data_IF_984138797213
#
_entry.id   IF_984138797213
#
_cell.length_a   1.000
_cell.length_b   1.000
_cell.length_c   1.000
_cell.angle_alpha   90.00
_cell.angle_beta   90.00
_cell.angle_gamma   90.00
#
_symmetry.space_group_name_H-M   'P 1'
#
loop_
_entity.id
_entity.type
_entity.pdbx_description
1 polymer ?
#
# COMPACT_ATOMS: atom_id res chain seq x y z
N UNK A 1 -11.89 28.62 -14.22
CA UNK A 1 -11.63 27.63 -13.31
C UNK A 1 -10.72 26.59 -14.61
N UNK A 2 -11.48 25.51 -14.73
CA UNK A 2 -10.66 24.41 -15.14
C UNK A 2 -9.41 24.83 -16.65
N UNK A 3 -10.43 26.07 -17.47
CA UNK A 3 -9.13 26.64 -18.41
C UNK A 3 -8.13 27.14 -17.44
N UNK A 4 -7.79 27.52 -16.63
CA UNK A 4 -6.74 28.70 -15.82
C UNK A 4 -6.23 27.26 -15.22
N UNK A 5 -6.91 25.98 -14.96
CA UNK A 5 -6.19 24.52 -13.93
C UNK A 5 -4.97 24.33 -15.21
N UNK A 6 -5.86 23.84 -16.05
CA UNK A 6 -5.25 23.16 -17.77
C UNK A 6 -4.16 24.24 -18.02
N UNK A 7 -4.06 25.33 -18.01
CA UNK A 7 -3.28 26.33 -18.72
C UNK A 7 -1.64 26.40 -17.83
N UNK A 8 -2.14 26.36 -16.56
CA UNK A 8 -1.24 26.16 -14.95
C UNK A 8 -0.15 24.95 -15.64
N UNK A 9 -1.29 23.93 -15.46
CA UNK A 9 -0.72 22.52 -15.47
C UNK A 9 -0.38 22.18 -17.38
N UNK A 10 -0.22 23.03 -17.93
CA UNK A 10 0.35 22.63 -19.19
C UNK A 10 1.30 23.31 -19.49
N UNK A 11 1.76 24.58 -18.68
CA UNK A 11 3.13 25.32 -18.30
C UNK A 11 3.74 24.69 -17.28
N UNK A 12 3.53 23.43 -16.30
CA UNK A 12 4.14 22.74 -15.79
C UNK A 12 4.95 21.95 -16.47
N UNK A 13 3.81 21.11 -17.03
CA UNK A 13 4.03 19.93 -18.10
C UNK A 13 5.94 20.46 -18.99
N UNK A 14 5.02 21.51 -19.86
CA UNK A 14 5.73 22.18 -20.83
C UNK A 14 7.06 22.62 -19.78
N UNK A 15 7.38 22.70 -18.84
CA UNK A 15 8.73 23.67 -18.22
C UNK A 15 9.76 22.24 -17.47
N UNK A 16 8.59 21.10 -17.37
CA UNK A 16 8.99 19.47 -16.70
C UNK A 16 10.01 18.95 -17.96
N UNK A 17 9.34 19.26 -19.19
CA UNK A 17 9.57 18.46 -20.72
C UNK A 17 10.95 17.97 -20.82
N UNK A 18 12.12 19.05 -20.44
CA UNK A 18 13.46 18.63 -20.48
C UNK A 18 14.16 17.75 -19.34
N UNK A 19 13.93 17.93 -18.39
CA UNK A 19 13.87 16.73 -17.20
C UNK A 19 12.96 15.96 -17.28
N UNK A 20 12.23 15.07 -18.33
CA UNK A 20 11.71 14.31 -18.35
C UNK A 20 12.01 13.21 -19.60
N UNK A 21 13.16 14.21 -20.35
CA UNK A 21 13.88 13.87 -21.80
C UNK A 21 14.50 13.09 -21.36
N UNK A 22 15.54 13.56 -20.66
CA UNK A 22 16.88 13.97 -19.39
C UNK A 22 16.75 11.82 -18.86
N UNK A 23 16.12 12.43 -17.63
CA UNK A 23 15.50 10.91 -17.05
C UNK A 23 15.30 9.41 -18.30
N UNK A 24 14.25 9.96 -19.23
CA UNK A 24 13.96 8.59 -20.25
C UNK A 24 15.12 8.38 -20.68
N UNK A 25 16.25 8.88 -21.23
CA UNK A 25 17.21 7.92 -21.85
C UNK A 25 18.11 7.51 -20.91
N UNK A 26 18.15 7.71 -19.32
CA UNK A 26 18.97 6.92 -18.43
C UNK A 26 18.34 5.70 -18.19
N UNK A 27 16.72 5.62 -17.96
CA UNK A 27 16.27 4.56 -16.98
C UNK A 27 15.37 3.90 -18.08
N UNK A 28 15.58 3.87 -19.00
CA UNK A 28 15.11 2.66 -20.11
C UNK A 28 13.62 2.94 -20.02
N UNK A 29 13.03 4.05 -19.30
CA UNK A 29 11.60 4.29 -19.18
C UNK A 29 10.66 4.20 -20.59
N UNK A 30 10.38 3.03 -20.74
CA UNK A 30 9.62 3.22 -21.98
C UNK A 30 7.70 3.65 -21.62
N UNK A 31 7.80 4.76 -21.15
CA UNK A 31 6.20 4.98 -21.07
C UNK A 31 5.76 4.89 -21.84
N UNK A 32 4.33 4.29 -21.69
CA UNK A 32 3.83 4.52 -23.28
C UNK A 32 2.94 6.19 -23.23
N UNK A 33 3.46 6.76 -23.93
CA UNK A 33 2.91 8.67 -24.35
C UNK A 33 2.16 8.39 -24.75
N UNK A 34 1.46 7.68 -26.00
CA UNK A 34 0.18 7.48 -26.48
C UNK A 34 -0.57 7.05 -25.62
N UNK A 35 -1.14 6.15 -24.23
CA UNK A 35 -1.60 6.76 -23.31
C UNK A 35 -2.20 7.57 -22.53
N UNK A 36 -0.57 8.46 -22.42
CA UNK A 36 -0.93 9.45 -21.40
C UNK A 36 -1.33 10.70 -22.33
N UNK A 37 -1.40 10.39 -23.67
CA UNK A 37 -2.30 11.14 -24.57
C UNK A 37 -3.68 10.77 -24.92
N UNK A 38 -4.11 10.39 -24.00
CA UNK A 38 -5.72 9.67 -24.66
C UNK A 38 -5.79 8.65 -25.38
N UNK A 39 -4.77 8.01 -25.78
CA UNK A 39 -4.92 6.54 -27.13
C UNK A 39 -4.40 5.64 -25.94
N UNK A 40 -5.46 4.96 -25.54
CA UNK A 40 -5.42 3.94 -24.93
C UNK A 40 -4.99 2.79 -25.62
N UNK A 41 -5.00 2.60 -26.70
CA UNK A 41 -5.37 1.71 -27.71
C UNK A 41 -5.67 0.64 -27.99
N UNK A 42 -5.49 -0.94 -28.62
CA UNK A 42 -6.66 -2.02 -28.44
C UNK A 42 -6.47 -2.72 -27.25
N UNK A 43 -7.40 -3.59 -27.40
CA UNK A 43 -7.08 -4.37 -26.27
C UNK A 43 -7.88 -4.06 -24.92
N UNK A 44 -8.27 -2.81 -25.13
CA UNK A 44 -9.30 -3.64 -23.74
C UNK A 44 -10.31 -4.18 -23.58
N UNK A 45 -10.86 -4.38 -22.12
CA UNK A 45 -11.85 -5.17 -22.15
C UNK A 45 -13.14 -5.26 -22.73
N UNK A 46 -14.31 -6.02 -23.00
CA UNK A 46 -15.37 -6.11 -23.38
C UNK A 46 -16.21 -4.99 -22.73
N UNK A 47 -16.66 -4.51 -23.46
CA UNK A 47 -18.00 -3.51 -22.43
C UNK A 47 -19.33 -4.42 -21.93
N UNK A 48 -20.06 -4.27 -20.87
CA UNK A 48 -19.34 -2.82 -20.03
C UNK A 48 -18.44 -3.08 -19.19
N UNK A 49 -17.65 -1.94 -18.91
CA UNK A 49 -16.26 -1.68 -18.00
C UNK A 49 -16.27 -0.59 -17.01
N UNK A 50 -15.51 -0.81 -15.88
CA UNK A 50 -15.25 -0.25 -14.87
C UNK A 50 -13.78 0.65 -15.30
N UNK A 51 -13.72 1.72 -14.38
CA UNK A 51 -11.97 2.52 -14.69
C UNK A 51 -11.58 2.62 -13.28
N UNK A 52 -10.21 1.76 -12.78
CA UNK A 52 -9.91 1.95 -11.66
C UNK A 52 -8.79 2.69 -11.77
N UNK A 53 -8.50 4.09 -10.61
CA UNK A 53 -7.40 4.89 -10.99
C UNK A 53 -6.42 4.79 -9.49
N UNK A 54 -5.24 4.41 -9.72
CA UNK A 54 -4.27 3.69 -8.80
C UNK A 54 -3.05 4.39 -9.04
N UNK A 55 -2.02 6.08 -8.25
CA UNK A 55 -0.86 6.46 -9.20
C UNK A 55 0.06 5.86 -8.68
N UNK A 56 0.05 4.93 -7.44
CA UNK A 56 1.59 5.01 -6.69
C UNK A 56 1.41 3.30 -6.40
N UNK A 57 2.52 2.53 -6.18
CA UNK A 57 2.50 0.71 -5.99
C UNK A 57 1.88 0.74 -4.51
N UNK A 58 1.74 2.05 -3.40
CA UNK A 58 1.00 1.40 -2.27
C UNK A 58 -0.33 1.81 -2.77
N UNK A 59 -1.03 2.46 -3.27
CA UNK A 59 -2.47 2.47 -4.19
C UNK A 59 -3.00 1.88 -4.91
N UNK A 60 -1.72 0.85 -5.85
CA UNK A 60 -2.05 0.12 -6.65
C UNK A 60 -2.39 -1.28 -6.24
N UNK A 61 -1.26 -1.67 -4.96
CA UNK A 61 -1.62 -2.70 -3.84
C UNK A 61 -2.79 -2.30 -3.18
N UNK A 62 -3.36 -1.55 -2.95
CA UNK A 62 -4.99 -1.15 -2.42
C UNK A 62 -5.76 -1.63 -2.87
N UNK A 63 -5.57 -1.38 -4.54
CA UNK A 63 -6.71 -1.37 -4.84
C UNK A 63 -7.02 -3.01 -5.22
N UNK A 64 -5.66 -3.47 -5.48
CA UNK A 64 -6.19 -5.65 -5.29
C UNK A 64 -7.22 -6.17 -4.84
N UNK A 65 -7.59 -6.26 -3.70
CA UNK A 65 -8.26 -6.87 -3.14
C UNK A 65 -10.12 -6.23 -3.59
N UNK A 66 -9.77 -5.06 -3.60
CA UNK A 66 -11.13 -4.42 -4.28
C UNK A 66 -11.50 -4.58 -5.97
N UNK A 67 -10.55 -4.73 -6.89
CA UNK A 67 -10.54 -4.99 -8.35
C UNK A 67 -10.88 -6.28 -8.05
N UNK A 68 -9.98 -6.95 -7.30
CA UNK A 68 -10.32 -8.79 -7.39
C UNK A 68 -12.06 -8.79 -6.61
N UNK A 69 -12.65 -8.33 -6.43
CA UNK A 69 -13.80 -8.32 -5.42
C UNK A 69 -14.93 -7.74 -6.10
N UNK A 70 -14.39 -7.17 -7.28
CA UNK A 70 -15.28 -6.46 -8.14
C UNK A 70 -15.71 -7.52 -8.88
N UNK A 71 -13.99 -7.92 -9.39
CA UNK A 71 -14.71 -9.36 -10.77
C UNK A 71 -15.21 -10.68 -10.40
N UNK A 72 -14.96 -10.83 -9.22
CA UNK A 72 -16.05 -11.88 -8.45
C UNK A 72 -17.41 -11.48 -8.33
N UNK A 73 -17.86 -10.20 -7.93
CA UNK A 73 -19.31 -9.86 -7.54
C UNK A 73 -19.88 -9.85 -9.13
N UNK A 74 -18.96 -8.95 -10.50
CA UNK A 74 -19.62 -8.80 -11.35
C UNK A 74 -18.75 -9.41 -12.16
N UNK A 75 -18.48 -10.71 -12.69
CA UNK A 75 -17.71 -11.45 -13.74
C UNK A 75 -17.87 -10.64 -15.23
N UNK A 76 -18.78 -10.16 -15.68
CA UNK A 76 -19.42 -9.52 -16.99
C UNK A 76 -18.45 -8.12 -17.15
N UNK A 77 -18.32 -7.33 -16.13
CA UNK A 77 -18.07 -6.17 -16.21
C UNK A 77 -16.27 -6.57 -16.50
N UNK A 78 -16.04 -5.62 -17.53
CA UNK A 78 -14.46 -5.56 -18.27
C UNK A 78 -14.01 -4.38 -16.77
N UNK A 79 -12.49 -4.79 -16.43
CA UNK A 79 -12.04 -3.84 -15.84
C UNK A 79 -10.79 -3.22 -16.26
N UNK A 80 -10.79 -1.94 -16.27
CA UNK A 80 -9.51 -0.82 -16.70
C UNK A 80 -8.59 -0.27 -15.25
N UNK A 81 -7.42 -0.76 -15.14
CA UNK A 81 -6.74 -0.34 -13.86
C UNK A 81 -5.73 0.00 -14.75
N UNK A 82 -5.55 1.80 -13.90
CA UNK A 82 -4.62 2.88 -14.50
C UNK A 82 -3.88 3.03 -13.64
N UNK A 83 -2.92 3.37 -14.03
CA UNK A 83 -1.42 4.11 -12.82
C UNK A 83 -0.22 4.80 -13.26
N UNK A 84 -0.02 5.83 -12.71
CA UNK A 84 0.96 7.01 -13.22
C UNK A 84 2.65 6.19 -12.89
N UNK A 85 3.22 5.77 -12.16
CA UNK A 85 4.06 4.94 -11.91
C UNK A 85 4.24 3.67 -12.32
N UNK A 86 5.42 3.25 -12.95
CA UNK A 86 6.23 1.73 -13.72
C UNK A 86 5.76 0.73 -12.48
N UNK A 87 6.37 1.36 -11.08
CA UNK A 87 6.56 -0.10 -10.32
C UNK A 87 4.72 0.09 -9.73
N UNK A 88 4.01 0.79 -9.80
CA UNK A 88 2.49 0.89 -9.91
C UNK A 88 1.70 -0.10 -10.93
N UNK A 89 2.24 0.03 -11.97
CA UNK A 89 1.94 -0.64 -13.18
C UNK A 89 2.18 -2.31 -13.46
N UNK A 90 3.78 -2.52 -12.66
CA UNK A 90 4.25 -4.05 -12.22
C UNK A 90 3.21 -4.50 -11.57
N UNK A 91 2.91 -4.07 -10.28
CA UNK A 91 1.53 -4.48 -9.10
C UNK A 91 0.40 -4.70 -10.16
N UNK A 92 -0.22 -3.89 -10.71
CA UNK A 92 -1.36 -4.32 -11.93
C UNK A 92 -1.41 -5.72 -12.54
N UNK A 93 0.03 -5.90 -13.40
CA UNK A 93 0.56 -6.57 -14.33
C UNK A 93 0.60 -8.33 -13.45
N UNK A 94 1.59 -7.87 -12.23
CA UNK A 94 1.57 -9.53 -11.64
C UNK A 94 0.20 -9.92 -10.75
N UNK A 95 -0.36 -9.12 -9.85
CA UNK A 95 -1.67 -9.10 -9.01
C UNK A 95 -2.52 -9.82 -9.81
N UNK A 96 -2.87 -8.69 -10.98
CA UNK A 96 -3.92 -8.60 -11.36
C UNK A 96 -4.13 -9.59 -13.10
N UNK A 97 -3.38 -9.92 -13.24
CA UNK A 97 -3.16 -10.68 -14.72
C UNK A 97 -4.71 -11.56 -14.75
N UNK A 98 -5.51 -11.43 -16.00
CA UNK A 98 -6.32 -12.20 -16.29
C UNK A 98 -7.45 -11.51 -15.69
N UNK A 99 -7.36 -10.35 -14.31
CA UNK A 99 -8.88 -10.21 -13.99
C UNK A 99 -8.81 -8.43 -14.64
N UNK A 100 -7.84 -7.86 -14.64
CA UNK A 100 -8.12 -6.00 -15.25
C UNK A 100 -7.20 -5.88 -16.19
N UNK A 101 -6.90 -4.79 -17.47
CA UNK A 101 -6.00 -4.50 -18.47
C UNK A 101 -5.55 -3.37 -17.62
N UNK A 102 -4.53 -3.27 -17.89
CA UNK A 102 -3.72 -2.18 -17.08
C UNK A 102 -3.35 -1.52 -18.52
N UNK A 103 -3.60 0.04 -17.69
CA UNK A 103 -3.40 1.30 -18.86
C UNK A 103 -2.60 2.91 -17.84
N UNK A 104 -1.88 3.30 -18.38
CA UNK A 104 -1.44 4.51 -18.16
C UNK A 104 -2.34 5.94 -18.18
N UNK A 105 -2.47 6.10 -17.22
CA UNK A 105 -3.90 7.36 -16.55
C UNK A 105 -3.42 8.77 -17.67
N UNK A 106 -4.56 9.23 -18.66
CA UNK A 106 -3.85 10.03 -19.59
C UNK A 106 -3.69 11.91 -18.66
N UNK A 107 -2.90 12.57 -19.69
CA UNK A 107 -2.60 13.82 -18.70
C UNK A 107 -3.87 14.44 -18.36
N UNK A 108 -3.73 15.32 -17.31
CA UNK A 108 -5.52 15.99 -16.86
C UNK A 108 -5.78 17.24 -17.90
N UNK A 109 -5.73 16.93 -19.25
CA UNK A 109 -5.67 18.19 -19.70
C UNK A 109 -7.03 17.82 -20.74
N UNK A 110 -7.65 18.74 -21.34
CA UNK A 110 -9.16 18.67 -21.91
C UNK A 110 -8.73 17.49 -23.48
N UNK A 111 -7.73 17.74 -24.09
CA UNK A 111 -7.83 16.76 -25.31
C UNK A 111 -7.44 15.35 -24.85
N UNK A 112 -6.56 15.25 -23.85
CA UNK A 112 -6.25 13.61 -23.28
C UNK A 112 -7.28 12.80 -22.94
N UNK A 113 -8.24 13.49 -22.21
CA UNK A 113 -8.63 13.49 -20.90
C UNK A 113 -10.04 13.11 -21.99
N UNK A 114 -10.60 13.98 -22.88
CA UNK A 114 -11.87 13.81 -23.61
C UNK A 114 -11.40 12.22 -24.99
N UNK A 115 -10.33 11.97 -25.54
CA UNK A 115 -9.65 10.75 -25.95
C UNK A 115 -9.91 9.19 -25.37
N UNK A 116 -9.41 9.78 -23.79
CA UNK A 116 -9.08 8.38 -23.30
C UNK A 116 -10.83 7.93 -22.97
N UNK A 117 -12.23 8.90 -22.53
CA UNK A 117 -13.12 8.41 -21.94
C UNK A 117 -13.85 7.89 -22.96
N UNK A 118 -13.77 8.73 -24.92
CA UNK A 118 -14.32 8.40 -25.48
C UNK A 118 -13.78 6.65 -26.42
N UNK A 119 -12.62 6.51 -25.76
CA UNK A 119 -12.38 5.21 -26.23
C UNK A 119 -12.65 4.23 -24.80
N UNK A 120 -12.48 4.75 -23.85
CA UNK A 120 -12.28 3.58 -22.38
C UNK A 120 -14.18 2.99 -22.48
N UNK A 121 -14.82 4.67 -22.43
CA UNK A 121 -16.85 4.62 -22.08
C UNK A 121 -16.71 3.91 -20.90
N UNK A 122 -16.40 4.29 -19.76
CA UNK A 122 -16.46 3.21 -18.45
C UNK A 122 -17.73 3.62 -17.81
N UNK A 123 -18.61 3.03 -17.55
CA UNK A 123 -19.82 2.91 -16.49
C UNK A 123 -19.82 3.65 -15.74
N UNK A 124 -18.47 3.29 -14.52
CA UNK A 124 -18.16 4.14 -13.61
C UNK A 124 -16.75 4.10 -13.58
N UNK A 125 -16.09 5.11 -12.67
CA UNK A 125 -14.81 5.34 -12.26
C UNK A 125 -14.27 5.32 -10.82
N UNK A 126 -13.45 4.77 -10.30
CA UNK A 126 -13.18 4.66 -9.01
C UNK A 126 -11.40 5.22 -9.05
N UNK A 127 -11.46 6.51 -8.24
CA UNK A 127 -10.15 6.33 -7.59
C UNK A 127 -9.83 6.28 -6.89
N UNK A 128 -8.57 5.08 -6.16
CA UNK A 128 -7.83 5.03 -4.69
C UNK A 128 -7.45 5.92 -4.38
N UNK A 129 -7.67 6.19 -2.69
CA UNK A 129 -6.92 7.33 -2.10
C UNK A 129 -8.06 8.83 -2.47
N UNK A 130 -7.25 9.62 -2.29
CA UNK A 130 -7.54 11.10 -2.85
C UNK A 130 -6.94 11.71 -4.00
N UNK A 131 -6.99 10.81 -5.28
CA UNK A 131 -6.82 11.28 -6.87
C UNK A 131 -7.62 12.34 -7.21
N UNK A 132 -7.52 13.35 -7.08
CA UNK A 132 -8.53 14.44 -7.40
C UNK A 132 -8.33 15.21 -8.60
N UNK A 133 -8.21 14.46 -10.01
CA UNK A 133 -7.96 15.31 -11.63
C UNK A 133 -9.48 15.76 -12.01
N UNK A 134 -8.98 17.21 -11.79
CA UNK A 134 -10.05 18.37 -12.34
C UNK A 134 -10.60 18.11 -13.69
N UNK A 135 -10.49 18.38 -14.65
CA UNK A 135 -10.65 17.50 -16.04
C UNK A 135 -11.30 16.01 -16.22
N UNK A 136 -10.57 15.35 -15.47
CA UNK A 136 -11.20 13.89 -16.29
C UNK A 136 -12.34 13.59 -14.90
N UNK A 137 -12.65 13.98 -13.81
CA UNK A 137 -13.56 14.14 -12.91
C UNK A 137 -14.87 15.03 -14.23
N UNK A 138 -15.07 16.08 -14.37
CA UNK A 138 -15.54 17.12 -15.11
C UNK A 138 -15.78 15.84 -16.35
N UNK A 139 -14.77 15.56 -16.77
CA UNK A 139 -15.18 14.75 -18.15
C UNK A 139 -16.28 13.94 -17.97
N UNK A 140 -16.15 12.57 -17.15
CA UNK A 140 -16.95 11.80 -16.56
C UNK A 140 -18.24 12.67 -16.13
N UNK A 141 -18.51 13.74 -15.32
CA UNK A 141 -19.66 14.01 -15.21
C UNK A 141 -20.42 14.80 -16.10
N UNK A 142 -19.83 15.42 -17.27
CA UNK A 142 -20.55 15.35 -18.41
C UNK A 142 -21.04 14.42 -19.23
N UNK A 143 -20.09 13.48 -19.37
CA UNK A 143 -21.22 11.86 -19.57
C UNK A 143 -22.18 11.32 -18.63
N UNK A 144 -22.16 11.73 -17.45
CA UNK A 144 -23.13 11.03 -16.70
C UNK A 144 -22.67 9.79 -16.50
N UNK A 145 -21.11 9.93 -16.03
CA UNK A 145 -20.66 8.38 -15.75
C UNK A 145 -20.28 8.72 -14.25
N UNK A 146 -20.89 8.11 -13.45
CA UNK A 146 -20.88 8.13 -12.17
C UNK A 146 -19.17 7.82 -11.45
N UNK A 147 -18.67 8.81 -10.54
CA UNK A 147 -16.93 8.78 -10.01
C UNK A 147 -17.49 8.79 -8.60
N UNK A 148 -16.29 7.45 -8.05
CA UNK A 148 -16.34 7.42 -6.80
C UNK A 148 -15.09 7.61 -6.34
N UNK A 149 -14.26 8.30 -4.84
CA UNK A 149 -13.38 7.87 -4.18
C UNK A 149 -13.49 6.93 -3.57
N UNK A 150 -12.59 5.97 -3.47
CA UNK A 150 -12.32 4.95 -2.51
C UNK A 150 -11.06 4.27 -1.80
N UNK A 151 -11.29 4.41 -0.46
CA UNK A 151 -9.79 4.44 0.38
C UNK A 151 -9.68 5.98 0.43
N UNK A 152 -10.13 6.51 0.66
CA UNK A 152 -10.19 8.03 0.89
C UNK A 152 -9.51 8.73 2.03
N UNK A 153 -8.43 9.33 1.85
CA UNK A 153 -7.38 9.77 3.12
C UNK A 153 -7.40 11.16 2.50
N UNK A 154 -6.96 12.04 3.67
CA UNK A 154 -6.23 14.00 3.21
C UNK A 154 -5.31 13.76 4.31
N UNK A 155 -4.06 14.02 4.45
CA UNK A 155 -2.79 14.10 5.03
C UNK A 155 -3.05 15.94 5.42
N UNK A 156 -2.29 16.22 6.88
CA UNK A 156 -2.36 17.56 7.30
C UNK A 156 -1.83 18.44 6.56
N UNK A 157 -0.58 17.94 5.87
CA UNK A 157 -0.42 18.89 4.72
C UNK A 157 -1.13 18.80 3.73
N UNK A 158 -1.76 18.15 3.21
CA UNK A 158 -2.77 17.86 1.96
C UNK A 158 -3.66 19.34 2.12
N UNK A 159 -4.57 18.91 3.59
CA UNK A 159 -5.78 19.30 4.08
C UNK A 159 -5.20 20.92 3.94
N UNK A 160 -4.26 21.59 4.80
CA UNK A 160 -3.78 22.84 4.60
C UNK A 160 -3.91 23.34 3.35
N UNK A 161 -3.08 22.54 2.11
CA UNK A 161 -2.85 23.31 1.47
C UNK A 161 -4.03 22.96 0.08
N UNK A 162 -5.27 22.03 0.35
CA UNK A 162 -6.57 22.30 -0.52
C UNK A 162 -7.29 23.51 0.65
N UNK A 163 -7.39 23.70 1.69
CA UNK A 163 -8.03 24.61 1.90
C UNK A 163 -8.54 25.92 1.22
N UNK A 164 -6.39 26.45 0.91
CA UNK A 164 -6.45 27.56 0.47
C UNK A 164 -6.88 27.80 -0.96
N UNK A 165 -7.42 26.38 -1.93
CA UNK A 165 -7.98 26.34 -2.69
C UNK A 165 -9.31 26.20 -2.99
N UNK A 166 -9.93 25.95 -1.72
CA UNK A 166 -11.44 25.34 -1.24
C UNK A 166 -12.47 26.19 -2.70
N UNK A 167 -12.64 26.85 -2.77
CA UNK A 167 -13.52 27.44 -3.82
C UNK A 167 -13.42 26.57 -5.16
N UNK A 168 -12.00 25.90 -5.55
CA UNK A 168 -11.58 25.26 -7.09
C UNK A 168 -12.67 23.66 -6.03
N UNK A 169 -11.69 23.22 -4.63
CA UNK A 169 -11.69 21.99 -4.57
C UNK A 169 -13.80 21.84 -4.77
N UNK A 170 -14.21 22.34 -3.61
CA UNK A 170 -15.83 22.47 -3.88
C UNK A 170 -16.55 21.96 -5.34
N UNK A 171 -15.75 22.30 -6.45
CA UNK A 171 -16.31 22.20 -7.51
C UNK A 171 -16.16 20.87 -8.00
N UNK A 172 -14.49 20.97 -7.82
CA UNK A 172 -13.86 19.53 -8.26
C UNK A 172 -15.26 18.39 -7.14
N UNK A 173 -15.15 18.52 -6.16
CA UNK A 173 -15.85 17.40 -5.76
C UNK A 173 -17.03 17.37 -5.50
N UNK A 174 -17.91 18.38 -6.09
CA UNK A 174 -19.48 17.77 -6.44
C UNK A 174 -19.61 17.20 -7.70
N UNK A 175 -18.25 17.12 -8.66
CA UNK A 175 -18.21 15.88 -9.57
C UNK A 175 -18.18 14.50 -9.40
N UNK A 176 -18.28 14.42 -8.20
CA UNK A 176 -17.78 13.18 -7.54
C UNK A 176 -19.09 12.11 -6.95
N UNK A 177 -19.29 11.11 -7.45
CA UNK A 177 -21.05 10.94 -6.79
C UNK A 177 -20.86 10.38 -4.96
N UNK A 178 -19.70 9.53 -4.96
CA UNK A 178 -19.94 9.17 -3.46
C UNK A 178 -18.46 8.77 -3.24
N UNK A 179 -18.11 9.44 -2.05
CA UNK A 179 -16.93 9.12 -1.05
C UNK A 179 -16.57 8.10 0.04
N UNK A 180 -15.90 7.30 -0.35
CA UNK A 180 -15.62 5.79 0.74
C UNK A 180 -14.32 6.52 1.58
N UNK A 181 -14.31 6.79 2.35
CA UNK A 181 -12.93 7.49 3.26
C UNK A 181 -12.57 6.26 4.53
N UNK A 182 -11.11 6.57 4.78
CA UNK A 182 -10.50 5.64 5.51
C UNK A 182 -10.96 5.56 6.76
N UNK A 183 -11.34 7.10 7.33
CA UNK A 183 -11.58 7.65 8.60
C UNK A 183 -12.51 8.44 8.83
N UNK A 184 -13.29 8.34 9.88
CA UNK A 184 -13.83 9.90 10.58
C UNK A 184 -13.44 11.28 10.46
N UNK A 185 -12.20 11.55 10.79
CA UNK A 185 -10.79 12.46 10.40
C UNK A 185 -11.06 13.07 8.82
N UNK A 186 -11.06 12.12 8.12
CA UNK A 186 -11.04 12.08 6.57
C UNK A 186 -12.27 12.50 6.41
N UNK A 187 -13.45 11.81 6.49
CA UNK A 187 -14.41 12.29 5.89
C UNK A 187 -14.72 13.76 6.56
N UNK A 188 -14.59 13.66 7.95
CA UNK A 188 -14.59 15.51 8.13
C UNK A 188 -13.74 16.36 7.39
N UNK A 189 -12.38 15.92 7.19
CA UNK A 189 -11.78 16.94 6.26
C UNK A 189 -12.14 17.00 4.85
N UNK A 190 -12.57 16.20 4.53
CA UNK A 190 -13.48 16.33 2.32
C UNK A 190 -14.57 16.85 2.68
N UNK A 191 -15.30 16.86 3.09
CA UNK A 191 -16.64 17.83 3.79
C UNK A 191 -15.93 19.47 4.23
N UNK A 192 -15.05 19.25 5.13
CA UNK A 192 -14.26 21.14 5.09
C UNK A 192 -13.91 21.20 3.90
N UNK A 193 -13.61 20.46 2.74
CA UNK A 193 -13.00 21.13 1.12
C UNK A 193 -14.51 21.29 0.63
N UNK A 194 -15.53 20.69 0.76
CA UNK A 194 -16.80 21.13 0.20
C UNK A 194 -17.46 19.95 -0.43
N UNK A 195 -17.06 19.03 -0.04
CA UNK A 195 -17.75 17.79 -0.37
C UNK A 195 -18.89 17.88 0.21
N UNK A 196 -20.23 17.11 -0.54
CA UNK A 196 -21.43 17.24 -0.05
C UNK A 196 -21.67 16.46 0.87
N UNK A 197 -21.97 16.44 2.07
CA UNK A 197 -22.07 15.14 2.92
C UNK A 197 -22.74 14.47 3.51
N UNK A 198 -23.91 14.16 2.37
CA UNK A 198 -24.88 13.11 2.15
C UNK A 198 -23.64 11.60 0.87
N UNK A 199 -22.73 12.40 0.87
CA UNK A 199 -21.96 11.25 -0.16
C UNK A 199 -21.16 10.91 0.35
N UNK A 200 -20.65 11.39 1.63
CA UNK A 200 -18.95 10.95 2.19
C UNK A 200 -19.57 10.14 3.46
N UNK A 201 -19.46 8.49 2.73
CA UNK A 201 -19.22 7.38 3.80
C UNK A 201 -18.01 6.86 4.67
N UNK A 202 -18.22 6.36 5.49
CA UNK A 202 -16.45 5.81 6.41
C UNK A 202 -16.72 4.38 6.20
N UNK A 203 -15.71 4.08 5.07
CA UNK A 203 -15.61 2.16 4.92
C UNK A 203 -14.55 1.73 5.70
N UNK A 204 -13.79 2.70 6.43
CA UNK A 204 -12.24 1.98 6.27
C UNK A 204 -11.45 1.66 5.50
N UNK A 205 -10.59 0.92 5.49
CA UNK A 205 -9.04 0.70 4.89
C UNK A 205 -9.10 0.11 3.79
N UNK A 206 -8.71 -0.44 2.50
CA UNK A 206 -9.28 -1.45 1.96
C UNK A 206 -7.96 -2.47 2.21
N UNK A 207 -6.88 -1.89 3.14
CA UNK A 207 -5.63 -2.59 3.08
C UNK A 207 -6.00 -3.65 4.13
N UNK A 208 -6.97 -3.20 5.21
CA UNK A 208 -7.61 -3.96 6.02
C UNK A 208 -8.16 -5.37 5.81
N UNK A 209 -8.61 -5.28 4.54
CA UNK A 209 -9.22 -6.11 4.30
C UNK A 209 -8.21 -7.42 3.37
N UNK A 210 -6.89 -7.08 2.81
CA UNK A 210 -5.71 -7.80 2.80
C UNK A 210 -5.53 -9.40 3.76
N UNK A 211 -6.42 -9.73 3.74
CA UNK A 211 -5.78 -11.42 4.85
C UNK A 211 -4.99 -12.00 4.29
N UNK A 212 -4.11 -12.23 4.79
CA UNK A 212 -3.24 -13.59 3.68
C UNK A 212 -3.48 -15.08 4.10
N UNK A 213 -4.29 -15.57 2.95
CA UNK A 213 -4.23 -16.83 2.93
C UNK A 213 -3.19 -17.41 3.91
N UNK A 214 -4.12 -18.53 5.20
CA UNK A 214 -3.13 -18.98 6.07
C UNK A 214 -2.80 -20.15 5.69
N UNK A 215 -1.17 -20.86 6.36
CA UNK A 215 -1.12 -22.41 7.12
C UNK A 215 -0.46 -23.11 5.84
N UNK A 216 -0.59 -23.02 4.75
CA UNK A 216 0.16 -24.08 4.12
C UNK A 216 1.51 -23.43 3.36
N UNK A 217 1.57 -21.88 3.27
CA UNK A 217 3.03 -21.36 3.02
C UNK A 217 4.15 -21.38 4.04
N UNK A 218 3.79 -21.32 5.65
CA UNK A 218 4.84 -21.48 6.11
C UNK A 218 5.59 -22.33 6.02
N UNK A 219 5.26 -23.85 6.03
CA UNK A 219 6.43 -24.69 6.22
C UNK A 219 7.45 -24.57 4.72
N UNK A 220 6.75 -23.98 3.78
CA UNK A 220 7.35 -23.79 2.30
C UNK A 220 8.25 -22.41 2.62
N UNK A 221 8.00 -21.64 3.15
CA UNK A 221 9.12 -20.48 3.58
C UNK A 221 9.89 -20.71 4.33
N UNK A 222 9.76 -21.89 5.42
CA UNK A 222 10.68 -21.98 6.55
C UNK A 222 11.78 -22.59 5.77
N UNK A 223 11.09 -23.64 5.08
CA UNK A 223 12.52 -24.49 4.07
C UNK A 223 12.83 -23.85 2.81
N UNK A 224 12.21 -22.63 2.11
CA UNK A 224 13.49 -21.48 1.64
C UNK A 224 13.91 -20.61 2.01
N UNK A 225 13.55 -20.58 3.30
CA UNK A 225 14.74 -19.71 4.14
C UNK A 225 15.76 -20.10 4.94
N UNK A 226 15.73 -21.99 4.74
CA UNK A 226 16.62 -22.62 5.36
C UNK A 226 16.84 -22.61 7.00
N UNK A 227 15.81 -22.18 7.38
CA UNK A 227 15.25 -22.02 8.84
C UNK A 227 15.33 -23.74 9.41
N UNK A 228 15.25 -23.94 10.70
CA UNK A 228 15.62 -25.20 11.55
C UNK A 228 14.07 -24.88 11.96
N UNK A 229 13.14 -26.15 12.48
CA UNK A 229 11.94 -26.04 13.04
C UNK A 229 11.67 -25.67 14.33
N UNK A 230 13.49 -25.79 14.72
CA UNK A 230 13.12 -24.88 16.27
C UNK A 230 13.93 -23.65 16.00
N UNK A 231 14.30 -22.92 14.99
CA UNK A 231 15.03 -21.35 15.21
C UNK A 231 13.54 -20.95 15.16
N UNK A 232 13.38 -19.31 15.54
CA UNK A 232 12.96 -18.48 16.40
C UNK A 232 13.07 -17.57 15.44
N UNK A 233 12.24 -16.92 14.99
CA UNK A 233 12.48 -15.81 13.85
C UNK A 233 11.41 -14.56 13.88
N UNK A 234 12.84 -13.50 14.19
CA UNK A 234 12.53 -12.18 14.31
C UNK A 234 12.73 -11.41 12.89
N UNK A 235 11.72 -10.82 12.33
CA UNK A 235 12.01 -10.35 11.02
C UNK A 235 12.02 -8.45 11.36
N UNK A 236 12.42 -7.71 10.94
CA UNK A 236 13.27 -6.45 11.10
C UNK A 236 12.80 -5.93 9.24
N UNK A 237 11.85 -5.33 9.19
CA UNK A 237 11.09 -5.31 8.06
C UNK A 237 11.25 -3.64 8.21
N UNK A 238 11.03 -3.51 6.36
CA UNK A 238 11.27 -1.78 5.46
C UNK A 238 12.31 -0.88 6.69
N UNK A 239 13.22 -1.46 6.92
CA UNK A 239 14.75 -0.71 7.97
C UNK A 239 15.26 0.30 6.45
N UNK A 240 15.56 1.30 7.21
CA UNK A 240 16.44 2.10 6.78
C UNK A 240 17.69 2.27 7.19
N UNK A 241 18.55 3.14 6.50
CA UNK A 241 19.70 3.77 6.80
C UNK A 241 19.98 4.68 8.47
N UNK A 242 20.85 3.77 9.18
CA UNK A 242 20.79 4.17 10.71
C UNK A 242 20.05 2.74 11.86
N UNK A 243 18.49 2.45 10.75
CA UNK A 243 18.10 1.68 11.46
C UNK A 243 18.54 -0.17 12.00
N UNK A 244 19.51 -0.10 10.80
CA UNK A 244 20.03 -1.31 10.38
C UNK A 244 20.99 -2.19 11.40
N UNK A 245 22.02 -0.97 12.20
CA UNK A 245 23.03 -0.39 12.63
C UNK A 245 22.11 -0.98 14.53
N UNK A 246 21.18 -0.34 14.90
CA UNK A 246 20.61 -0.74 15.51
C UNK A 246 19.79 -1.95 15.69
N UNK A 247 19.16 -2.72 15.10
CA UNK A 247 18.41 -3.89 15.21
C UNK A 247 19.78 -4.84 14.86
N UNK A 248 20.60 -4.75 13.98
CA UNK A 248 21.70 -6.32 14.41
C UNK A 248 22.54 -6.29 15.51
N UNK A 249 22.55 -4.34 16.30
CA UNK A 249 23.23 -4.51 17.61
C UNK A 249 22.38 -5.30 18.82
N UNK A 250 20.92 -4.96 18.64
CA UNK A 250 19.84 -5.37 19.52
C UNK A 250 19.78 -7.25 18.95
N UNK A 251 20.04 -7.74 18.07
CA UNK A 251 19.99 -9.15 17.29
C UNK A 251 21.20 -9.68 18.03
N UNK A 252 22.41 -9.45 18.04
CA UNK A 252 23.45 -9.57 18.72
C UNK A 252 23.21 -9.96 20.49
N UNK A 253 22.56 -9.17 20.82
CA UNK A 253 22.41 -9.22 22.33
C UNK A 253 21.29 -10.31 22.92
N UNK A 254 20.20 -10.02 21.80
CA UNK A 254 19.30 -11.27 21.76
C UNK A 254 19.72 -12.21 21.87
N UNK A 255 20.46 -12.80 21.00
CA UNK A 255 20.79 -14.04 20.60
C UNK A 255 21.99 -14.87 21.68
N UNK A 256 22.41 -13.80 22.66
CA UNK A 256 23.35 -14.63 23.67
C UNK A 256 22.53 -15.21 24.83
N UNK A 257 21.30 -14.68 24.66
CA UNK A 257 20.07 -15.25 25.81
C UNK A 257 19.41 -16.53 24.78
N UNK A 258 19.14 -15.76 23.61
CA UNK A 258 18.25 -17.14 22.56
C UNK A 258 19.29 -17.78 21.70
N UNK A 259 20.19 -18.51 21.61
CA UNK A 259 20.87 -18.88 20.71
C UNK A 259 20.42 -19.04 19.71
N UNK A 260 18.99 -20.03 19.32
CA UNK A 260 18.14 -20.28 18.37
C UNK A 260 17.17 -19.00 17.86
N UNK A 261 17.21 -17.55 18.09
CA UNK A 261 17.50 -16.44 17.30
C UNK A 261 18.03 -16.77 15.91
N UNK A 262 16.86 -16.25 15.09
CA UNK A 262 17.23 -15.92 13.43
C UNK A 262 16.28 -14.49 13.40
N UNK A 263 17.16 -13.85 12.46
CA UNK A 263 17.25 -12.86 12.05
C UNK A 263 16.64 -12.50 10.38
N UNK A 264 15.52 -11.81 10.05
CA UNK A 264 15.34 -11.54 8.80
C UNK A 264 15.44 -9.85 8.46
N UNK A 265 16.15 -9.36 7.76
CA UNK A 265 16.23 -8.23 7.90
C UNK A 265 16.27 -7.55 6.36
N UNK A 266 15.16 -6.97 6.40
CA UNK A 266 14.15 -6.50 4.69
C UNK A 266 14.29 -4.96 5.05
N UNK A 267 15.70 -4.35 4.14
CA UNK A 267 15.79 -3.38 3.71
C UNK A 267 14.53 -2.62 2.70
N UNK A 268 14.03 -0.94 3.09
CA UNK A 268 12.93 -0.89 2.46
C UNK A 268 13.39 -0.73 0.59
N UNK A 269 14.76 -0.23 0.57
CA UNK A 269 15.26 0.03 -0.48
C UNK A 269 16.12 -1.79 -0.75
N UNK A 270 15.58 -2.23 -1.53
CA UNK A 270 16.85 -3.60 -1.57
C UNK A 270 17.89 -3.82 -2.30
N UNK A 271 18.15 -2.49 -3.48
CA UNK A 271 19.15 -2.26 -3.41
C UNK A 271 20.30 -1.76 -2.90
N UNK A 272 20.47 -1.95 -1.48
CA UNK A 272 20.86 -1.66 -0.09
C UNK A 272 21.82 -3.12 0.33
N UNK A 273 21.20 -3.96 -0.59
CA UNK A 273 21.51 -5.52 0.09
C UNK A 273 23.09 -5.27 0.23
N UNK A 274 23.55 -4.83 -0.58
CA UNK A 274 25.18 -4.50 -0.19
C UNK A 274 25.80 -3.89 0.30
N UNK A 275 25.42 -3.12 0.81
CA UNK A 275 25.76 -1.82 1.84
C UNK A 275 24.99 -2.72 3.63
N UNK A 276 24.14 -3.29 3.49
CA UNK A 276 23.53 -4.31 4.88
C UNK A 276 24.24 -5.46 4.77
N UNK A 277 24.75 -5.74 3.99
CA UNK A 277 25.79 -7.13 4.24
C UNK A 277 27.11 -6.78 4.86
N UNK A 278 27.63 -5.52 4.27
CA UNK A 278 28.77 -5.51 5.30
C UNK A 278 28.85 -4.66 6.51
N UNK A 279 27.39 -4.61 6.35
CA UNK A 279 27.49 -3.83 8.00
C UNK A 279 27.18 -5.53 8.73
N UNK A 280 26.60 -6.30 8.40
CA UNK A 280 26.37 -7.55 9.13
C UNK A 280 28.22 -8.28 9.60
N UNK A 281 28.63 -8.47 8.20
CA UNK A 281 30.11 -8.79 8.55
C UNK A 281 30.80 -7.72 9.42
N UNK A 282 31.04 -6.40 9.11
CA UNK A 282 31.15 -5.45 10.52
C UNK A 282 30.93 -6.03 11.85
N UNK A 283 30.10 -6.92 12.27
CA UNK A 283 29.29 -7.09 13.30
C UNK A 283 29.52 -8.48 13.50
N UNK A 284 30.52 -9.14 12.94
CA UNK A 284 31.04 -10.94 12.88
C UNK A 284 29.91 -11.65 12.72
N UNK A 285 28.72 -11.16 11.53
CA UNK A 285 27.65 -12.05 11.61
C UNK A 285 27.66 -12.44 10.27
N UNK A 286 27.28 -13.87 9.86
CA UNK A 286 27.22 -14.43 8.75
C UNK A 286 26.04 -13.71 8.19
N UNK A 287 26.16 -12.73 6.70
CA UNK A 287 25.00 -12.61 6.12
C UNK A 287 24.56 -13.25 4.76
N UNK A 288 22.74 -13.33 4.57
CA UNK A 288 22.74 -14.48 3.25
C UNK A 288 21.76 -13.70 3.20
N UNK A 289 21.52 -13.75 1.20
CA UNK A 289 20.84 -13.11 0.77
C UNK A 289 19.62 -13.90 0.31
N UNK A 290 18.68 -13.05 0.20
CA UNK A 290 17.13 -13.96 0.11
C UNK A 290 17.29 -14.37 -1.60
N UNK A 291 17.83 -14.18 -2.26
CA UNK A 291 17.87 -13.73 -3.94
C UNK A 291 19.00 -15.39 -4.07
N UNK A 292 20.15 -15.61 -3.40
CA UNK A 292 21.15 -16.84 -3.47
C UNK A 292 21.02 -17.18 -2.01
N UNK A 293 20.15 -17.99 -1.42
CA UNK A 293 19.99 -18.94 -0.21
C UNK A 293 20.97 -20.02 -0.65
N UNK A 294 22.26 -20.62 0.06
CA UNK A 294 22.75 -21.66 0.37
C UNK A 294 22.03 -22.79 0.73
N UNK A 295 21.68 -23.88 0.35
CA UNK A 295 21.48 -24.95 1.00
C UNK A 295 21.91 -24.85 2.46
N UNK A 296 20.93 -24.81 3.52
CA UNK A 296 21.17 -24.22 5.01
C UNK A 296 21.85 -23.08 5.14
N UNK A 297 21.50 -22.52 6.11
CA UNK A 297 21.65 -21.36 7.01
C UNK A 297 22.81 -21.75 7.67
N UNK A 298 24.01 -21.02 8.04
CA UNK A 298 24.55 -21.37 9.23
C UNK A 298 23.96 -20.66 10.38
N UNK A 299 24.01 -21.51 11.62
CA UNK A 299 23.37 -20.71 12.69
C UNK A 299 23.63 -19.25 13.31
N UNK A 300 22.45 -18.49 13.46
CA UNK A 300 22.63 -17.42 13.43
C UNK A 300 22.62 -16.49 12.24
N UNK A 301 23.15 -16.81 11.15
CA UNK A 301 22.60 -16.09 9.77
C UNK A 301 21.87 -15.09 9.82
N UNK A 302 22.19 -14.03 9.47
CA UNK A 302 21.37 -12.72 9.16
C UNK A 302 20.50 -13.14 7.53
N UNK A 303 19.39 -12.85 7.31
CA UNK A 303 19.12 -12.99 5.75
C UNK A 303 18.30 -11.71 5.88
N UNK A 304 19.17 -11.57 4.21
CA UNK A 304 18.45 -10.61 3.81
C UNK A 304 17.91 -10.24 3.21
N UNK A 305 16.47 -9.81 3.10
CA UNK A 305 15.58 -9.98 2.18
C UNK A 305 15.73 -8.83 1.01
N UNK A 306 16.24 -9.29 -0.06
CA UNK A 306 16.64 -8.27 -0.97
C UNK A 306 15.63 -8.68 -2.51
N UNK A 307 14.94 -9.36 -2.23
CA UNK A 307 13.38 -9.59 -3.15
C UNK A 307 12.55 -8.50 -2.96
N UNK A 308 11.21 -8.47 -3.95
CA UNK A 308 10.11 -7.59 -3.63
C UNK A 308 8.86 -8.28 -3.66
N UNK A 309 8.05 -8.19 -2.86
CA UNK A 309 6.89 -8.62 -2.69
C UNK A 309 6.35 -9.80 -1.28
N UNK A 310 7.65 -10.10 -0.98
CA UNK A 310 7.60 -11.73 -0.33
C UNK A 310 7.31 -11.15 1.40
N UNK A 311 7.71 -9.92 2.11
CA UNK A 311 7.71 -9.35 3.09
C UNK A 311 6.27 -9.55 3.85
N UNK A 312 5.12 -9.43 3.27
CA UNK A 312 4.11 -9.44 3.49
C UNK A 312 3.74 -11.14 3.88
N UNK A 313 3.73 -12.07 3.36
CA UNK A 313 3.89 -13.23 2.98
C UNK A 313 4.90 -13.80 4.60
N UNK A 314 5.98 -13.49 4.60
CA UNK A 314 6.82 -13.76 5.50
C UNK A 314 6.43 -13.41 7.14
N UNK A 315 5.71 -12.51 7.31
CA UNK A 315 5.73 -11.80 8.53
C UNK A 315 4.78 -12.72 9.44
N UNK A 316 4.06 -14.13 8.65
CA UNK A 316 3.47 -15.41 9.60
C UNK A 316 4.52 -16.28 9.83
N UNK A 317 6.01 -16.13 9.53
CA UNK A 317 6.98 -16.98 9.89
C UNK A 317 7.41 -16.06 11.33
N UNK A 318 6.95 -15.01 11.17
CA UNK A 318 7.99 -14.19 12.60
C UNK A 318 7.24 -14.33 14.17
N UNK A 319 8.54 -15.01 15.23
CA UNK A 319 7.64 -14.52 16.72
C UNK A 319 7.41 -13.47 16.75
N UNK A 320 8.59 -12.05 16.82
CA UNK A 320 8.36 -10.85 16.68
C UNK A 320 8.29 -10.15 15.12
N UNK A 321 7.97 -9.22 15.18
CA UNK A 321 8.44 -8.25 14.45
C UNK A 321 8.89 -6.62 14.84
N UNK A 322 10.19 -6.17 13.72
CA UNK A 322 10.28 -4.61 14.16
C UNK A 322 9.89 -4.07 12.70
N UNK A 323 8.88 -3.20 12.29
CA UNK A 323 9.19 -2.48 11.46
C UNK A 323 9.46 -1.01 11.48
N UNK A 324 10.55 -0.85 10.30
CA UNK A 324 11.11 0.07 10.16
C UNK A 324 10.51 1.68 9.80
N UNK A 325 11.48 2.70 9.42
CA UNK A 325 11.50 3.96 8.92
C UNK A 325 11.04 4.50 10.22
N UNK A 326 11.16 3.90 11.65
CA UNK A 326 10.26 4.69 12.99
C UNK A 326 11.11 4.77 13.88
N UNK A 327 12.30 4.25 13.89
CA UNK A 327 13.75 4.62 14.90
C UNK A 327 14.49 6.04 14.25
N UNK A 328 14.28 6.41 12.90
CA UNK A 328 14.56 7.11 12.06
C UNK A 328 13.49 7.94 11.39
N UNK A 329 13.94 9.65 11.72
CA UNK A 329 12.16 10.50 11.05
C UNK A 329 12.18 10.38 9.35
N UNK A 330 11.56 9.07 9.42
CA UNK A 330 10.87 8.99 8.18
C UNK A 330 9.68 8.61 7.98
N UNK A 331 8.75 8.18 8.95
CA UNK A 331 8.01 8.66 9.57
C UNK A 331 6.94 6.68 9.36
N UNK A 332 8.19 5.96 9.52
CA UNK A 332 7.61 4.75 9.88
C UNK A 332 6.48 4.11 8.69
N UNK A 333 6.47 2.79 8.73
CA UNK A 333 5.58 1.86 7.93
C UNK A 333 5.25 0.90 8.18
N UNK A 334 4.04 0.35 7.07
CA UNK A 334 2.76 -0.19 7.79
C UNK A 334 2.77 -1.50 8.68
N UNK A 335 2.32 -1.46 9.42
CA UNK A 335 2.59 -1.86 11.37
C UNK A 335 1.01 -2.98 10.88
N UNK A 336 0.18 -2.40 10.01
CA UNK A 336 -1.13 -3.57 9.52
C UNK A 336 -1.01 -5.07 9.17
N UNK A 337 0.36 -4.92 8.11
CA UNK A 337 0.79 -6.51 8.06
C UNK A 337 1.27 -7.28 9.18
N UNK A 338 1.68 -7.14 9.85
CA UNK A 338 2.32 -8.31 11.15
C UNK A 338 1.03 -8.38 11.90
N UNK A 339 0.63 -7.03 11.92
CA UNK A 339 -0.50 -7.13 13.11
C UNK A 339 -1.58 -8.43 12.53
N UNK A 340 -1.91 -8.05 11.66
CA UNK A 340 -3.18 -8.65 11.20
C UNK A 340 -2.47 -10.24 10.99
N UNK A 341 -0.91 -10.54 11.07
CA UNK A 341 -0.90 -12.04 11.07
C UNK A 341 -0.74 -12.50 12.83
N UNK A 342 -1.22 -12.26 13.66
CA UNK A 342 -1.31 -12.18 14.69
C UNK A 342 0.35 -11.34 15.48
N UNK A 343 0.98 -10.92 15.01
CA UNK A 343 2.45 -11.18 15.44
C UNK A 343 2.91 -9.48 16.54
N UNK A 344 3.43 -9.64 17.36
CA UNK A 344 3.51 -8.60 18.41
C UNK A 344 4.57 -7.33 17.41
N UNK A 345 4.44 -6.31 17.17
CA UNK A 345 4.76 -5.26 16.82
C UNK A 345 5.66 -4.48 17.37
N UNK A 346 6.89 -4.21 17.20
CA UNK A 346 7.82 -3.45 17.89
C UNK A 346 8.02 -1.87 16.76
N UNK A 347 8.19 -0.99 16.98
CA UNK A 347 8.71 0.54 16.14
C UNK A 347 8.89 1.28 17.20
N UNK A 348 9.84 2.18 16.25
CA UNK A 348 10.22 3.44 16.78
C UNK A 348 9.15 4.23 16.75
N UNK A 349 9.17 6.02 17.17
CA UNK A 349 8.34 7.08 17.59
C UNK A 349 7.93 7.70 16.67
N UNK A 350 9.03 7.63 15.74
CA UNK A 350 8.65 8.22 14.07
C UNK A 350 7.33 7.66 13.44
N UNK A 351 6.21 7.95 13.48
CA UNK A 351 4.91 6.77 12.97
C UNK A 351 3.86 7.46 11.72
N UNK A 352 4.67 8.76 11.52
CA UNK A 352 3.79 9.80 10.74
C UNK A 352 2.77 9.47 9.58
N UNK A 353 3.63 8.11 8.95
CA UNK A 353 2.58 7.85 7.77
C UNK A 353 1.81 6.64 8.04
N UNK A 354 1.71 6.21 9.63
CA UNK A 354 0.75 5.43 10.16
C UNK A 354 0.11 5.39 11.21
N UNK A 355 0.06 6.85 11.56
CA UNK A 355 -0.05 7.38 13.48
C UNK A 355 -1.26 6.49 13.71
N UNK A 356 -2.59 6.48 13.10
CA UNK A 356 -3.47 5.63 13.63
C UNK A 356 -3.41 4.57 13.89
N UNK A 357 -2.57 3.75 12.97
CA UNK A 357 -2.21 2.39 13.11
C UNK A 357 -1.58 1.55 14.14
N UNK A 358 -0.45 2.61 14.15
CA UNK A 358 0.56 2.91 15.42
C UNK A 358 0.04 3.06 16.98
N UNK A 359 -0.95 4.27 17.10
CA UNK A 359 -1.69 4.46 18.38
C UNK A 359 -2.69 3.53 18.60
N UNK A 360 -3.78 2.60 17.44
CA UNK A 360 -4.43 1.57 18.10
C UNK A 360 -3.64 0.22 18.63
N UNK A 361 -2.64 -0.36 17.63
CA UNK A 361 -1.58 -1.27 18.34
C UNK A 361 -1.24 -0.53 19.42
N UNK A 362 -0.38 0.50 19.47
CA UNK A 362 -0.18 0.83 21.89
C UNK A 362 -1.29 0.47 22.32
N UNK A 363 -2.63 0.86 22.16
CA UNK A 363 -3.90 1.31 22.91
C UNK A 363 -4.17 -0.79 23.24
N UNK A 364 -4.14 -1.51 22.51
CA UNK A 364 -4.19 -2.54 22.21
C UNK A 364 -3.25 -3.63 23.26
N UNK A 365 -2.30 -3.19 23.04
CA UNK A 365 -1.52 -3.84 23.86
C UNK A 365 -0.07 -4.64 22.95
N UNK A 366 -0.90 -4.55 21.15
CA UNK A 366 -0.03 -5.06 20.48
C UNK A 366 0.79 -4.90 19.79
N UNK A 367 1.20 -3.51 19.94
CA UNK A 367 2.52 -2.93 19.90
C UNK A 367 3.27 -1.87 21.32
N UNK A 368 4.41 -1.85 20.95
CA UNK A 368 5.50 -1.62 21.54
C UNK A 368 6.38 -0.46 21.22
N UNK A 369 6.16 0.95 21.41
CA UNK A 369 7.18 1.58 21.25
C UNK A 369 8.80 1.26 21.83
N UNK A 370 9.77 1.60 21.00
CA UNK A 370 10.97 1.61 21.33
C UNK A 370 11.76 2.44 20.74
N UNK A 371 12.55 2.96 21.55
CA UNK A 371 13.59 4.33 21.40
C UNK A 371 14.88 4.03 20.48
N UNK A 372 15.32 3.53 21.57
CA UNK A 372 17.13 2.99 20.93
C UNK A 372 16.90 1.39 20.69
N UNK A 373 18.32 0.92 20.71
CA UNK A 373 18.75 -0.76 20.28
C UNK A 373 18.63 -1.24 21.81
N UNK A 374 18.74 -0.36 23.12
CA UNK A 374 18.40 -1.29 24.31
C UNK A 374 17.04 -1.23 24.45
N UNK A 375 16.33 -0.49 24.62
CA UNK A 375 14.67 -0.45 24.56
C UNK A 375 14.27 -2.00 23.24
N UNK A 376 15.10 -1.77 22.28
CA UNK A 376 14.86 -2.87 21.13
C UNK A 376 15.18 -3.87 21.52
N UNK A 377 16.30 -4.78 22.27
CA UNK A 377 16.90 -5.32 22.68
C UNK A 377 15.99 -6.33 23.87
N UNK A 378 15.68 -4.82 25.04
CA UNK A 378 14.74 -5.42 26.13
C UNK A 378 13.50 -6.09 25.83
N UNK A 379 12.68 -5.49 24.91
CA UNK A 379 11.53 -5.17 24.45
C UNK A 379 11.66 -7.11 23.53
N UNK A 380 12.11 -7.03 22.77
CA UNK A 380 12.36 -8.44 22.08
C UNK A 380 12.98 -9.30 22.56
N UNK A 381 13.82 -9.45 23.54
CA UNK A 381 14.11 -10.47 24.86
C UNK A 381 13.15 -10.79 25.63
N UNK A 382 12.22 -9.85 26.13
CA UNK A 382 10.87 -10.00 26.73
C UNK A 382 9.84 -10.77 26.44
N UNK A 383 9.58 -10.42 24.69
CA UNK A 383 8.49 -11.36 23.96
C UNK A 383 9.36 -12.52 23.88
N UNK A 384 10.30 -13.15 23.66
CA UNK A 384 11.19 -13.93 23.44
C UNK A 384 11.34 -15.24 24.55
N UNK A 385 11.56 -14.68 25.54
CA UNK A 385 11.42 -15.35 27.08
C UNK A 385 10.22 -16.03 27.98
N UNK A 386 9.11 -15.19 27.15
CA UNK A 386 7.56 -15.23 27.31
C UNK A 386 6.79 -15.48 26.17
N UNK A 387 6.52 -16.71 25.84
CA UNK A 387 5.90 -17.18 25.05
C UNK A 387 4.23 -16.64 24.93
N UNK A 388 3.37 -16.58 26.00
CA UNK A 388 2.25 -16.29 26.35
C UNK A 388 2.05 -14.49 26.50
N UNK A 389 3.18 -13.65 26.78
CA UNK A 389 2.88 -12.89 26.40
C UNK A 389 3.06 -12.21 24.70
N UNK A 390 4.11 -12.91 24.27
CA UNK A 390 4.19 -12.60 22.77
C UNK A 390 2.58 -13.12 22.18
N UNK A 391 1.79 -13.92 22.05
CA UNK A 391 1.04 -14.85 22.09
C UNK A 391 -0.48 -13.72 22.26
N UNK A 392 -0.33 -13.04 23.48
CA UNK A 392 -1.44 -12.14 23.66
C UNK A 392 -0.88 -10.94 23.38
N UNK A 393 0.11 -10.19 22.76
CA UNK A 393 0.60 -9.17 22.39
C UNK A 393 0.05 -9.45 20.93
N UNK A 394 0.30 -10.74 19.97
CA UNK A 394 0.41 -10.95 18.75
C UNK A 394 -1.64 -10.97 18.59
N UNK A 395 -2.49 -11.30 19.61
CA UNK A 395 -3.81 -11.98 20.13
C UNK A 395 -4.36 -10.21 19.82
N UNK A 396 -4.09 -9.59 20.99
CA UNK A 396 -4.06 -7.87 20.64
C UNK A 396 -3.72 -7.29 19.61
N UNK A 397 -2.91 -7.51 19.34
CA UNK A 397 -2.48 -6.55 17.80
C UNK A 397 -3.62 -7.25 16.81
N UNK A 398 -3.66 -7.84 16.57
CA UNK A 398 -4.81 -8.58 15.45
C UNK A 398 -5.95 -8.26 15.99
N UNK A 399 -6.72 -8.06 16.74
CA UNK A 399 -8.24 -7.88 17.53
C UNK A 399 -8.33 -6.67 17.57
N UNK A 400 -7.39 -5.55 17.61
CA UNK A 400 -6.57 -4.33 17.19
C UNK A 400 -7.74 -3.88 15.64
N UNK A 401 -7.11 -4.99 14.79
CA UNK A 401 -8.04 -4.19 13.61
C UNK A 401 -8.73 -5.35 12.85
N UNK A 402 -9.22 -6.24 13.61
CA UNK A 402 -10.32 -7.29 13.17
C UNK A 402 -11.68 -6.33 13.08
N UNK A 403 -11.70 -5.24 13.87
CA UNK A 403 -13.40 -4.60 13.99
C UNK A 403 -13.14 -3.82 12.80
N UNK A 404 -12.11 -3.94 12.01
CA UNK A 404 -11.84 -2.59 10.64
C UNK A 404 -11.88 -3.57 9.28
N UNK A 405 -12.05 -4.75 9.65
CA UNK A 405 -12.59 -5.66 8.10
C UNK A 405 -13.74 -4.85 7.04
N UNK A 406 -13.98 -5.22 6.50
CA UNK A 406 -15.00 -5.45 5.52
C UNK A 406 -15.16 -4.09 4.90
N UNK A 407 -14.18 -3.15 4.52
CA UNK A 407 -13.79 -1.63 3.97
C UNK A 407 -14.15 -2.10 1.95
N UNK A 408 -13.96 -3.40 1.94
CA UNK A 408 -13.85 -3.89 0.71
C UNK A 408 -15.34 -3.93 -0.15
N UNK A 409 -16.33 -5.03 1.03
CA UNK A 409 -17.69 -5.40 0.94
C UNK A 409 -18.73 -4.02 1.30
N UNK A 410 -17.97 -2.97 1.98
CA UNK A 410 -18.94 -1.55 2.15
C UNK A 410 -18.34 -0.82 1.24
N UNK A 411 -17.27 -1.22 0.68
CA UNK A 411 -16.78 -0.28 -1.03
C UNK A 411 -17.53 -0.62 -1.83
N UNK A 412 -17.81 -2.53 -1.80
CA UNK A 412 -18.99 -3.02 -3.16
C UNK A 412 -20.34 -2.68 -3.04
N UNK A 413 -20.79 -2.34 -1.71
CA UNK A 413 -22.19 -1.90 -1.38
C UNK A 413 -22.22 -0.55 -1.60
N UNK A 414 -21.48 0.19 -1.84
CA UNK A 414 -21.66 1.36 -2.42
C UNK A 414 -21.47 1.74 -3.97
N UNK A 415 -20.52 0.89 -4.55
CA UNK A 415 -20.79 0.54 -5.92
C UNK A 415 -21.85 0.18 -6.45
N UNK A 416 -22.55 -0.78 -5.99
CA UNK A 416 -23.66 -1.16 -6.11
C UNK A 416 -24.86 -0.52 -6.34
N UNK A 417 -24.96 0.26 -5.09
CA UNK A 417 -26.18 1.59 -4.86
C UNK A 417 -25.75 2.42 -5.86
N UNK A 418 -24.48 2.89 -5.55
CA UNK A 418 -24.59 4.45 -6.31
C UNK A 418 -24.01 4.04 -8.00
N UNK A 419 -23.14 3.44 -8.18
CA UNK A 419 -22.35 3.60 -9.41
C UNK A 419 -23.03 2.28 -10.53
N UNK A 420 -23.23 1.50 -10.09
CA UNK A 420 -24.07 0.07 -10.81
C UNK A 420 -25.32 -0.16 -10.27
N UNK A 421 -26.41 0.58 -9.79
CA UNK A 421 -27.31 0.07 -9.59
C UNK A 421 -28.26 -0.68 -10.27
N UNK A 422 -28.89 -2.09 -10.18
CA UNK A 422 -29.86 -2.49 -10.93
C UNK A 422 -29.36 -3.78 -11.54
N UNK A 423 -28.21 -4.23 -10.83
CA UNK A 423 -27.46 -5.45 -10.71
C UNK A 423 -27.15 -6.28 -9.62
N UNK A 424 -28.18 -6.83 -9.36
CA UNK A 424 -27.75 -8.12 -8.01
C UNK A 424 -26.53 -9.01 -8.26
N UNK A 425 -25.94 -9.78 -7.38
CA UNK A 425 -25.11 -10.70 -7.59
C UNK A 425 -25.69 -11.61 -8.30
N UNK A 426 -25.39 -11.98 -9.73
CA UNK A 426 -25.54 -12.96 -10.23
C UNK A 426 -25.63 -14.34 -9.51
N UNK A 427 -26.56 -14.64 -9.73
CA UNK A 427 -27.22 -15.78 -9.17
C UNK A 427 -26.38 -17.24 -9.91
N UNK A 428 -25.27 -17.29 -9.11
CA UNK A 428 -24.41 -18.51 -10.11
C UNK A 428 -25.21 -19.72 -10.63
N UNK A 429 -24.70 -20.43 -11.87
CA UNK A 429 -25.66 -21.78 -11.77
C UNK A 429 -25.39 -22.92 -10.87
#
# INVERSE_FOLDING_TARGET
MYALYSAVLGMGLLAYLPAFLTRRRRAGYRHDLAQRFGRLGDGLPAEPRCWVHAVSVGESAAAVPLVEAIHRRWPELGIVVSTITPTGARIVADRLAGTAVHRYFPLDLPGPVHRALEVARPRFFIAIETELWPNFLRGLARRRTPAMIANGRISDRSFRRYLRVRWLMRRVLADVSVFAMQSEEDARRIVALGAPPERVVVTGNLKSDLVPEADAADTVWRERLGLRATDRLWIAGSTHRGEEEIVLDAFRRARARCPDLALLLAPRHPERAGEVEDLIRARGLAPARRSRLPEGLAPGAVVILDTVGELAALYALAEVVFVGGSLVPVGGHNVLEPAMRGKPVLYGPHTSNFREGAQLLERSGGGLVVKDALELERELSRLLEDGDLARRAGEAARSAFAGRQGAVSATLDLIARHLWPGRGPSAGP
#
